data_IF_159991778653
#
_entry.id   IF_159991778653
#
_cell.length_a   1.000
_cell.length_b   1.000
_cell.length_c   1.000
_cell.angle_alpha   90.00
_cell.angle_beta   90.00
_cell.angle_gamma   90.00
#
_symmetry.space_group_name_H-M   'P 1'
#
loop_
_entity.id
_entity.type
_entity.pdbx_description
1 polymer ?
#
# COMPACT_ATOMS: atom_id res chain seq x y z
N UNK A 1 -12.47 17.61 5.17
CA UNK A 1 -12.46 16.74 6.20
C UNK A 1 -11.19 16.40 7.21
N UNK A 2 -11.35 16.77 8.63
CA UNK A 2 -9.91 16.45 9.22
C UNK A 2 -9.53 15.15 9.27
N UNK A 3 -8.19 15.58 9.73
CA UNK A 3 -7.41 13.81 9.60
C UNK A 3 -8.30 13.08 10.37
N UNK A 4 -8.44 13.56 11.74
CA UNK A 4 -9.46 12.61 12.85
C UNK A 4 -10.55 11.97 12.22
N UNK A 5 -11.55 12.84 11.95
CA UNK A 5 -12.69 12.74 10.97
C UNK A 5 -12.43 11.43 10.01
N UNK A 6 -11.67 11.63 9.10
CA UNK A 6 -11.19 10.64 7.88
C UNK A 6 -10.90 9.61 8.61
N UNK A 7 -9.72 9.47 9.86
CA UNK A 7 -9.53 7.72 10.70
C UNK A 7 -10.73 7.25 10.55
N UNK A 8 -11.38 8.09 11.41
CA UNK A 8 -12.55 7.61 12.14
C UNK A 8 -13.44 6.84 11.33
N UNK A 9 -14.05 7.52 9.85
CA UNK A 9 -15.00 6.76 9.32
C UNK A 9 -14.24 6.21 8.61
N UNK A 10 -13.62 5.91 8.10
CA UNK A 10 -12.49 4.35 7.35
C UNK A 10 -12.35 3.62 8.20
N UNK A 11 -12.20 3.91 9.43
CA UNK A 11 -12.01 2.64 10.64
C UNK A 11 -13.31 2.13 10.78
N UNK A 12 -14.68 3.01 11.20
CA UNK A 12 -15.95 2.24 11.57
C UNK A 12 -16.27 1.57 10.15
N UNK A 13 -16.07 2.16 8.85
CA UNK A 13 -16.22 1.19 7.55
C UNK A 13 -15.97 0.05 7.58
N UNK A 14 -14.57 0.19 8.17
CA UNK A 14 -14.14 -1.13 7.96
C UNK A 14 -14.16 -2.13 8.96
N UNK A 15 -14.29 -1.80 10.11
CA UNK A 15 -14.07 -2.81 11.20
C UNK A 15 -15.20 -2.89 11.90
N UNK A 16 -16.61 -2.15 11.81
CA UNK A 16 -17.84 -2.63 12.05
C UNK A 16 -18.49 -3.27 11.12
N UNK A 17 -18.08 -2.65 9.49
CA UNK A 17 -18.82 -3.28 9.13
C UNK A 17 -18.47 -4.33 7.59
N UNK A 18 -17.45 -3.61 7.19
CA UNK A 18 -16.69 -4.87 6.23
C UNK A 18 -16.15 -6.20 6.52
N UNK A 19 -15.44 -5.71 7.65
CA UNK A 19 -14.98 -7.47 7.91
C UNK A 19 -15.29 -7.86 8.51
N UNK A 20 -16.52 -7.76 9.37
CA UNK A 20 -17.66 -8.94 9.68
C UNK A 20 -18.25 -9.53 8.35
N UNK A 21 -18.31 -8.64 7.14
CA UNK A 21 -18.92 -9.39 6.11
C UNK A 21 -18.07 -10.29 5.28
N UNK A 22 -17.02 -9.43 5.26
CA UNK A 22 -16.03 -10.60 4.54
C UNK A 22 -16.03 -12.02 5.38
N UNK A 23 -15.64 -11.95 6.79
CA UNK A 23 -15.54 -13.48 7.57
C UNK A 23 -16.56 -14.16 7.16
N UNK A 24 -18.19 -13.43 7.10
CA UNK A 24 -19.19 -14.45 6.54
C UNK A 24 -19.06 -14.91 4.91
N UNK A 25 -18.45 -13.84 4.11
CA UNK A 25 -18.84 -14.20 3.03
C UNK A 25 -17.61 -14.83 2.01
N UNK A 26 -16.50 -14.89 2.54
CA UNK A 26 -15.16 -14.41 1.74
C UNK A 26 -14.33 -15.43 2.35
N UNK A 27 -14.01 -15.35 3.45
CA UNK A 27 -12.67 -15.65 4.11
C UNK A 27 -12.71 -17.65 3.94
N UNK A 28 -13.73 -18.14 4.08
CA UNK A 28 -13.11 -19.48 4.07
C UNK A 28 -12.90 -19.83 2.30
N UNK A 29 -13.65 -19.14 1.31
CA UNK A 29 -12.90 -19.09 -0.15
C UNK A 29 -11.77 -19.26 -0.30
N UNK A 30 -11.20 -17.40 0.47
CA UNK A 30 -9.85 -16.78 -0.10
C UNK A 30 -9.02 -18.00 0.88
N UNK A 31 -9.32 -18.30 1.98
CA UNK A 31 -8.32 -19.66 2.96
C UNK A 31 -7.78 -20.44 1.41
N UNK A 32 -9.27 -21.38 1.37
CA UNK A 32 -9.30 -22.39 -0.02
C UNK A 32 -8.44 -22.27 -1.05
N UNK A 33 -8.36 -20.71 -1.77
CA UNK A 33 -8.05 -21.20 -2.86
C UNK A 33 -5.99 -20.16 -2.32
N UNK A 34 -5.58 -19.69 -1.44
CA UNK A 34 -4.13 -19.68 -0.69
C UNK A 34 -3.64 -20.86 -0.83
N UNK A 35 -4.91 -22.31 0.00
CA UNK A 35 -3.77 -23.54 0.49
C UNK A 35 -3.97 -24.06 -1.17
N UNK A 36 -4.72 -23.95 -2.10
CA UNK A 36 -4.36 -24.79 -3.16
C UNK A 36 -3.64 -23.86 -4.11
N UNK A 37 -2.87 -22.79 -4.22
CA UNK A 37 -2.20 -21.99 -4.90
C UNK A 37 -0.90 -22.54 -5.00
N UNK A 38 -0.59 -22.62 -5.72
CA UNK A 38 0.97 -23.52 -6.37
C UNK A 38 1.93 -22.22 -6.73
N UNK A 39 1.45 -20.32 -6.61
CA UNK A 39 1.64 -19.73 -6.58
C UNK A 39 1.67 -18.69 -5.68
N UNK A 40 2.64 -18.17 -5.00
CA UNK A 40 2.87 -17.34 -4.05
C UNK A 40 3.90 -16.09 -4.44
N UNK A 41 3.91 -14.71 -4.10
CA UNK A 41 2.49 -14.44 -3.22
C UNK A 41 1.37 -14.36 -3.87
N UNK A 42 0.23 -13.80 -3.54
CA UNK A 42 -1.23 -13.57 -4.44
C UNK A 42 -1.53 -12.25 -3.85
N UNK A 43 -2.67 -11.92 -5.17
CA UNK A 43 -3.46 -10.69 -4.92
C UNK A 43 -4.15 -10.78 -5.38
N UNK A 44 -5.78 -11.20 -4.85
CA UNK A 44 -7.08 -11.55 -5.34
C UNK A 44 -7.47 -10.30 -6.31
N UNK A 45 -8.26 -10.24 -7.48
CA UNK A 45 -9.28 -9.21 -7.77
C UNK A 45 -10.11 -9.04 -6.39
N UNK A 46 -10.55 -7.82 -6.78
CA UNK A 46 -11.08 -6.78 -5.79
C UNK A 46 -12.40 -7.20 -5.40
N UNK A 47 -13.07 -7.82 -3.94
CA UNK A 47 -14.23 -7.71 -3.74
C UNK A 47 -14.81 -6.29 -3.54
N UNK A 48 -16.60 -5.76 -4.03
CA UNK A 48 -16.75 -4.29 -4.40
C UNK A 48 -17.81 -4.89 -3.13
N UNK A 49 -17.78 -3.79 -2.64
CA UNK A 49 -18.39 -2.89 -1.23
C UNK A 49 -18.78 -1.71 -0.85
N UNK A 50 -20.52 -1.64 -1.07
CA UNK A 50 -21.05 -0.17 -0.72
C UNK A 50 -21.62 -0.12 0.56
N UNK A 51 -20.79 0.87 1.46
CA UNK A 51 -21.17 1.26 2.61
C UNK A 51 -22.56 2.16 2.58
N UNK A 52 -23.73 1.31 3.23
CA UNK A 52 -24.57 2.54 3.37
C UNK A 52 -24.62 3.48 4.22
N UNK A 53 -23.68 3.23 5.49
CA UNK A 53 -23.42 4.64 6.71
C UNK A 53 -23.03 5.03 5.94
N UNK A 54 -21.86 5.41 5.23
CA UNK A 54 -20.91 6.44 5.02
C UNK A 54 -21.16 6.88 3.05
N UNK A 55 -21.67 6.05 2.70
CA UNK A 55 -22.26 6.25 1.48
C UNK A 55 -20.78 6.24 0.44
N UNK A 56 -19.71 5.21 1.36
CA UNK A 56 -18.89 5.30 0.61
C UNK A 56 -18.58 3.91 -0.53
N UNK A 57 -17.85 4.01 -1.26
CA UNK A 57 -18.08 2.35 -2.27
C UNK A 57 -16.66 2.32 -2.52
N UNK A 58 -15.90 1.02 -1.55
CA UNK A 58 -14.65 0.26 -1.61
C UNK A 58 -14.63 -0.80 -2.53
N UNK A 59 -13.48 -0.88 -2.71
CA UNK A 59 -12.53 -1.99 -3.40
C UNK A 59 -11.83 -3.17 -2.61
N UNK A 60 -11.81 -4.33 -1.74
CA UNK A 60 -11.54 -4.90 -1.03
C UNK A 60 -10.46 -5.93 -1.88
N UNK A 61 -9.25 -5.89 -1.63
CA UNK A 61 -8.14 -6.68 -2.41
C UNK A 61 -7.60 -7.80 -1.14
N UNK A 62 -8.02 -9.21 -1.14
CA UNK A 62 -7.40 -9.99 -0.42
C UNK A 62 -5.48 -9.84 -0.91
N UNK A 63 -4.78 -10.57 0.11
CA UNK A 63 -3.67 -10.80 -0.42
C UNK A 63 -3.10 -11.76 0.61
N UNK A 64 -1.84 -13.28 -0.01
CA UNK A 64 -1.20 -13.52 1.10
C UNK A 64 0.05 -13.80 0.51
N UNK A 65 1.23 -13.73 1.48
CA UNK A 65 2.54 -13.96 0.76
C UNK A 65 3.10 -15.54 1.07
N UNK A 66 2.46 -16.09 1.64
CA UNK A 66 2.63 -17.32 2.20
C UNK A 66 1.49 -18.21 2.29
N UNK A 67 1.52 -19.51 2.55
CA UNK A 67 0.27 -20.63 2.57
C UNK A 67 0.06 -20.42 4.56
N UNK A 68 1.37 -20.24 5.07
CA UNK A 68 1.23 -20.13 6.67
C UNK A 68 0.12 -19.07 7.22
N UNK A 69 -0.35 -18.04 6.31
CA UNK A 69 -1.30 -16.77 6.10
C UNK A 69 -2.44 -17.19 5.75
N UNK A 70 -2.80 -18.47 5.31
CA UNK A 70 -3.91 -18.95 4.43
C UNK A 70 -5.43 -18.43 5.71
N UNK A 71 -5.16 -19.00 7.13
CA UNK A 71 -6.23 -18.64 8.27
C UNK A 71 -6.43 -17.17 8.43
N UNK A 72 -5.15 -16.29 8.15
CA UNK A 72 -5.32 -14.77 8.68
C UNK A 72 -4.86 -13.73 7.51
N UNK A 73 -5.01 -13.99 6.22
CA UNK A 73 -5.30 -13.31 4.88
C UNK A 73 -5.14 -11.58 5.39
N UNK A 74 -4.36 -11.26 4.69
CA UNK A 74 -4.29 -9.83 5.09
C UNK A 74 -5.41 -8.90 3.83
N UNK A 75 -5.51 -7.81 4.10
CA UNK A 75 -6.40 -7.23 3.24
C UNK A 75 -6.29 -5.78 2.77
N UNK A 76 -6.04 -4.96 1.86
CA UNK A 76 -6.24 -3.81 1.02
C UNK A 76 -7.46 -3.10 0.80
N UNK A 77 -8.18 -2.05 1.18
CA UNK A 77 -8.97 -1.75 1.26
C UNK A 77 -8.82 -0.46 0.18
N UNK A 78 -9.78 0.31 -0.48
CA UNK A 78 -9.50 1.29 -1.48
C UNK A 78 -10.52 1.93 -1.35
N UNK A 79 -11.15 3.21 -1.07
CA UNK A 79 -11.98 3.64 -1.77
C UNK A 79 -11.88 5.05 -2.89
N UNK A 80 -12.64 6.00 -3.54
CA UNK A 80 -12.73 6.29 -4.51
C UNK A 80 -13.11 7.75 -4.61
N UNK A 81 -12.92 8.77 -4.22
CA UNK A 81 -13.50 9.81 -4.32
C UNK A 81 -13.35 10.92 -5.69
N UNK A 82 -14.57 10.87 -6.22
CA UNK A 82 -14.67 11.64 -7.42
C UNK A 82 -14.31 13.59 -7.46
N UNK A 83 -13.61 14.24 -7.54
CA UNK A 83 -13.31 15.70 -7.69
C UNK A 83 -12.67 16.48 -8.85
N UNK A 84 -13.53 17.50 -9.07
CA UNK A 84 -13.08 18.59 -9.97
C UNK A 84 -11.72 17.78 -10.88
N UNK A 85 -10.73 17.83 -10.58
CA UNK A 85 -9.40 17.32 -10.12
C UNK A 85 -8.95 16.09 -10.67
N UNK A 86 -10.24 14.94 -10.80
CA UNK A 86 -10.42 13.56 -10.89
C UNK A 86 -10.37 12.86 -9.78
N UNK A 87 -9.58 11.57 -9.79
CA UNK A 87 -10.57 10.47 -8.81
C UNK A 87 -8.76 10.32 -7.93
N UNK A 88 -9.42 11.06 -6.63
CA UNK A 88 -8.57 10.28 -5.43
C UNK A 88 -8.55 8.75 -5.29
N UNK A 89 -8.00 8.53 -4.58
CA UNK A 89 -7.89 6.93 -4.23
C UNK A 89 -7.32 6.81 -2.57
N UNK A 90 -7.91 6.27 -1.52
CA UNK A 90 -7.53 5.95 -0.21
C UNK A 90 -7.49 5.10 -0.18
N UNK A 91 -6.59 4.63 0.34
CA UNK A 91 -5.81 3.20 0.91
C UNK A 91 -5.57 3.22 1.72
N UNK A 92 -6.55 1.56 2.95
CA UNK A 92 -6.63 1.46 3.78
C UNK A 92 -6.04 0.09 4.13
N UNK A 93 -4.86 -0.04 4.76
CA UNK A 93 -4.54 -1.22 4.89
C UNK A 93 -4.99 -2.11 6.33
N UNK A 94 -5.29 -2.97 5.71
CA UNK A 94 -6.54 -3.50 6.73
C UNK A 94 -5.79 -4.38 7.94
N UNK A 95 -4.40 -5.22 7.53
CA UNK A 95 -3.60 -5.31 8.27
C UNK A 95 -2.78 -3.99 8.87
N UNK A 96 -1.88 -5.04 10.16
CA UNK A 96 -0.36 -4.44 10.65
C UNK A 96 -1.37 -2.46 11.04
N UNK A 97 -0.58 -1.75 10.60
CA UNK A 97 -0.35 -0.28 11.48
C UNK A 97 -1.78 0.29 11.19
N UNK A 98 -2.39 -0.29 10.39
CA UNK A 98 -3.68 0.84 9.89
C UNK A 98 -3.43 2.03 9.19
N UNK A 99 -2.32 2.18 8.60
CA UNK A 99 -2.01 3.30 7.51
C UNK A 99 -2.97 3.67 6.59
N UNK A 100 -3.19 5.22 6.44
CA UNK A 100 -4.01 5.51 5.10
C UNK A 100 -3.08 5.66 4.15
N UNK A 101 -3.27 5.67 3.02
CA UNK A 101 -2.47 6.19 2.16
C UNK A 101 -3.20 6.89 1.29
N UNK A 102 -3.36 8.45 0.70
CA UNK A 102 -3.92 9.39 -0.57
C UNK A 102 -3.14 9.01 -1.10
N UNK A 103 -3.83 9.08 -2.86
CA UNK A 103 -3.47 9.15 -4.21
C UNK A 103 -4.05 9.88 -5.26
N UNK A 104 -3.52 11.03 -5.20
CA UNK A 104 -4.11 12.18 -6.09
C UNK A 104 -4.12 11.97 -7.79
N UNK A 105 -5.08 12.19 -8.38
CA UNK A 105 -5.36 11.66 -9.76
C UNK A 105 -3.81 11.82 -10.38
N UNK A 106 -3.01 12.94 -10.27
CA UNK A 106 -2.15 12.83 -10.67
C UNK A 106 -0.95 11.80 -11.04
N UNK A 107 -0.78 11.30 -9.25
CA UNK A 107 0.16 9.95 -8.86
C UNK A 107 -0.21 8.84 -10.06
N UNK A 108 -1.66 8.63 -10.35
CA UNK A 108 -2.09 7.44 -11.42
C UNK A 108 -1.54 8.16 -13.08
N UNK A 109 -1.28 9.08 -12.99
CA UNK A 109 -0.90 9.82 -14.39
C UNK A 109 0.09 9.42 -14.72
N UNK A 110 1.45 9.92 -13.48
CA UNK A 110 2.76 9.54 -13.49
C UNK A 110 3.32 7.92 -13.24
N UNK A 111 2.14 7.56 -13.07
CA UNK A 111 2.45 6.07 -12.49
C UNK A 111 2.10 4.99 -14.28
N UNK A 112 1.19 5.79 -14.82
CA UNK A 112 1.18 4.79 -16.34
C UNK A 112 2.10 5.68 -17.41
N UNK A 113 2.56 6.81 -17.17
CA UNK A 113 3.66 6.94 -17.92
C UNK A 113 5.03 7.02 -17.46
N UNK A 114 5.17 6.64 -16.61
CA UNK A 114 6.64 6.20 -16.17
C UNK A 114 6.53 4.88 -16.16
N UNK A 115 5.76 4.25 -16.11
CA UNK A 115 5.88 2.69 -15.63
C UNK A 115 5.44 1.77 -16.82
N UNK A 116 4.29 2.19 -17.10
CA UNK A 116 3.46 1.51 -18.32
C UNK A 116 3.60 2.08 -19.58
N UNK A 117 4.50 3.07 -19.89
CA UNK A 117 4.61 3.78 -20.76
C UNK A 117 3.97 3.95 -21.76
N UNK A 118 2.39 4.39 -21.03
CA UNK A 118 1.13 4.95 -21.49
C UNK A 118 0.92 4.03 -22.30
N UNK A 119 0.72 2.77 -21.93
CA UNK A 119 -0.30 1.41 -22.57
C UNK A 119 -1.45 2.01 -22.32
N UNK A 120 -2.36 1.15 -23.33
CA UNK A 120 -3.84 1.29 -23.47
C UNK A 120 -4.41 0.49 -22.26
N UNK A 121 -5.02 1.23 -21.16
CA UNK A 121 -5.66 1.03 -20.03
C UNK A 121 -6.65 1.49 -19.53
N UNK A 122 -7.64 0.91 -18.85
CA UNK A 122 -8.64 1.53 -18.29
C UNK A 122 -8.68 2.34 -16.95
N UNK A 123 -9.01 3.14 -16.69
CA UNK A 123 -9.25 3.89 -15.49
C UNK A 123 -9.01 2.83 -14.05
N UNK A 124 -9.92 2.13 -13.97
CA UNK A 124 -10.39 1.35 -12.85
C UNK A 124 -9.20 0.30 -12.88
N UNK A 125 -8.61 -0.22 -14.31
CA UNK A 125 -7.31 -1.74 -14.09
C UNK A 125 -6.15 -0.59 -14.04
N UNK A 126 -5.99 0.41 -14.25
CA UNK A 126 -4.41 1.16 -13.83
C UNK A 126 -4.77 1.44 -12.24
N UNK A 127 -5.66 1.52 -11.30
CA UNK A 127 -5.44 1.09 -10.01
C UNK A 127 -5.53 0.41 -9.67
N UNK A 128 -5.99 -0.90 -10.05
CA UNK A 128 -6.47 -2.34 -9.76
C UNK A 128 -5.16 -2.72 -9.82
N UNK A 129 -4.07 -2.45 -10.97
CA UNK A 129 -3.00 -2.92 -11.25
C UNK A 129 -2.10 -2.43 -10.39
N UNK A 130 -1.96 -1.18 -9.96
CA UNK A 130 -1.20 -0.36 -9.47
C UNK A 130 -1.07 -0.84 -7.85
N UNK A 131 -2.46 -1.57 -7.26
CA UNK A 131 -2.42 -1.69 -5.99
C UNK A 131 -1.76 -3.28 -5.86
N UNK A 132 -2.02 -4.04 -7.11
CA UNK A 132 -1.72 -5.26 -6.94
C UNK A 132 -0.72 -5.54 -7.23
N UNK A 133 0.59 -4.60 -7.43
CA UNK A 133 2.17 -4.19 -7.46
C UNK A 133 2.42 -3.68 -6.06
N UNK A 134 2.11 -2.95 -5.61
CA UNK A 134 2.18 -1.91 -4.68
C UNK A 134 2.03 -3.05 -3.44
N UNK A 135 1.35 -3.53 -2.99
CA UNK A 135 0.84 -4.60 -1.73
C UNK A 135 1.82 -5.30 -0.72
N UNK A 136 2.98 -5.12 -1.54
CA UNK A 136 4.33 -4.98 -0.76
C UNK A 136 5.19 -4.24 -0.78
N UNK A 137 5.13 -3.11 0.16
CA UNK A 137 5.90 -2.18 0.09
C UNK A 137 6.37 -1.38 1.66
N UNK A 138 7.80 -1.45 1.66
CA UNK A 138 8.41 -0.58 2.42
C UNK A 138 8.58 0.72 2.54
N UNK A 139 7.68 1.43 3.55
CA UNK A 139 7.40 3.16 4.01
C UNK A 139 8.63 3.08 4.61
N UNK A 140 9.21 4.86 4.00
CA UNK A 140 10.23 5.33 4.64
C UNK A 140 9.43 6.72 5.01
N UNK A 141 9.58 7.18 6.64
CA UNK A 141 9.10 8.28 7.70
C UNK A 141 10.44 9.09 7.53
N UNK A 142 10.37 10.52 7.16
CA UNK A 142 10.97 11.32 7.50
C UNK A 142 11.29 11.91 8.95
N UNK A 143 12.10 11.69 9.57
CA UNK A 143 12.30 11.69 11.34
C UNK A 143 12.73 13.33 11.31
N UNK A 144 13.02 13.84 10.75
CA UNK A 144 13.90 15.32 10.84
C UNK A 144 12.98 16.49 10.68
N UNK A 145 11.89 16.38 11.19
CA UNK A 145 10.69 17.64 11.30
C UNK A 145 10.22 17.93 9.49
N UNK A 146 10.82 17.61 8.56
CA UNK A 146 10.59 17.22 7.19
C UNK A 146 9.40 16.79 7.02
N UNK A 147 8.14 16.83 6.96
CA UNK A 147 7.26 16.22 6.67
C UNK A 147 6.49 15.48 5.07
N UNK A 148 7.89 14.57 4.71
CA UNK A 148 8.29 14.11 3.92
C UNK A 148 8.04 12.75 4.17
N UNK A 149 7.28 11.62 3.20
CA UNK A 149 7.33 9.91 3.13
C UNK A 149 7.89 9.53 1.55
N UNK A 150 8.53 8.33 1.75
CA UNK A 150 8.91 7.30 0.77
C UNK A 150 7.63 5.98 1.16
N UNK A 151 7.07 5.68 -0.34
CA UNK A 151 7.21 3.97 -0.02
C UNK A 151 7.49 3.43 -1.51
N UNK A 152 8.57 2.28 -1.03
CA UNK A 152 9.75 1.86 -1.82
C UNK A 152 8.27 0.13 -2.28
N UNK A 153 8.68 0.12 -4.13
CA UNK A 153 8.02 -0.99 -4.24
C UNK A 153 8.65 -1.69 -5.43
N UNK A 154 8.38 -3.03 -5.37
CA UNK A 154 8.90 -3.71 -6.60
C UNK A 154 9.54 -2.75 -7.97
N UNK A 155 8.63 -1.99 -8.49
CA UNK A 155 8.59 -1.43 -9.53
C UNK A 155 8.85 0.03 -9.70
N UNK A 156 8.86 0.45 -8.61
CA UNK A 156 9.41 2.03 -7.74
C UNK A 156 9.31 2.54 -7.00
N UNK A 157 8.99 3.61 -6.72
CA UNK A 157 8.70 4.64 -5.54
C UNK A 157 7.77 5.73 -5.64
N UNK A 158 6.77 5.55 -4.64
CA UNK A 158 5.98 6.30 -4.69
C UNK A 158 6.43 7.75 -3.52
N UNK A 159 6.59 8.73 -3.79
CA UNK A 159 7.10 10.21 -2.61
C UNK A 159 6.41 11.08 -2.59
N UNK A 160 5.71 11.34 -1.74
CA UNK A 160 4.78 12.22 -1.19
C UNK A 160 5.02 13.16 0.74
N UNK A 161 3.78 13.71 1.22
CA UNK A 161 3.68 14.34 2.44
C UNK A 161 3.16 13.24 3.63
N UNK A 162 3.30 13.68 4.48
CA UNK A 162 2.97 12.79 5.79
C UNK A 162 2.22 13.77 6.23
N UNK A 163 0.34 13.92 6.20
CA UNK A 163 -0.51 14.44 6.30
C UNK A 163 -0.73 14.72 8.29
N UNK A 164 -0.15 13.09 8.87
CA UNK A 164 -0.86 13.47 10.13
C UNK A 164 0.20 12.13 10.83
N UNK A 165 0.45 12.65 11.56
CA UNK A 165 1.39 11.64 12.46
C UNK A 165 0.62 10.39 13.22
N UNK A 166 0.03 11.49 13.89
CA UNK A 166 -1.00 11.20 14.70
C UNK A 166 -1.98 9.98 14.15
N UNK A 167 -2.80 10.40 13.11
CA UNK A 167 -3.93 9.67 12.56
C UNK A 167 -2.76 8.58 11.55
N UNK A 168 -1.81 8.87 11.01
CA UNK A 168 -1.00 7.98 10.32
C UNK A 168 -1.67 7.79 8.66
N UNK A 169 -1.73 9.35 8.55
CA UNK A 169 -1.99 9.54 7.08
C UNK A 169 -0.82 9.67 6.37
N UNK A 170 -0.70 9.46 4.87
CA UNK A 170 0.45 9.51 4.29
C UNK A 170 -0.25 10.08 2.74
N UNK A 171 0.38 11.01 2.00
CA UNK A 171 -0.50 11.62 0.36
C UNK A 171 1.01 11.28 -0.25
N UNK A 172 0.96 10.58 -0.97
CA UNK A 172 2.01 10.45 -1.83
C UNK A 172 1.09 10.79 -3.53
N UNK A 173 2.29 11.45 -3.69
CA UNK A 173 1.81 12.80 -4.95
C UNK A 173 2.80 12.46 -6.04
N UNK A 174 3.47 11.40 -6.30
CA UNK A 174 4.40 10.96 -7.40
C UNK A 174 4.84 9.82 -7.37
N UNK A 175 4.88 9.07 -8.36
CA UNK A 175 5.50 7.84 -8.79
C UNK A 175 6.55 8.01 -9.72
N UNK A 176 7.72 7.48 -9.24
CA UNK A 176 9.27 7.20 -10.10
C UNK A 176 9.34 6.13 -10.24
N UNK A 177 9.41 4.84 -11.58
CA UNK A 177 9.93 4.09 -11.98
C UNK A 177 11.58 4.03 -11.70
N UNK A 178 11.62 2.68 -10.92
CA UNK A 178 13.47 1.74 -10.92
C UNK A 178 13.97 2.73 -12.25
N UNK A 179 13.77 2.56 -13.42
CA UNK A 179 14.76 2.45 -14.83
C UNK A 179 14.72 4.36 -14.97
N UNK A 180 13.96 5.06 -14.21
CA UNK A 180 14.28 6.43 -14.22
C UNK A 180 15.09 7.25 -12.78
N UNK A 181 15.45 6.28 -12.03
CA UNK A 181 16.33 6.37 -11.22
C UNK A 181 18.06 7.35 -11.82
N UNK A 182 18.33 8.71 -11.21
CA UNK A 182 19.74 8.96 -11.35
C UNK A 182 20.62 8.35 -10.30
N UNK A 183 21.76 8.44 -10.74
CA UNK A 183 22.99 7.68 -9.91
C UNK A 183 23.12 7.91 -8.48
N UNK A 184 22.94 9.30 -8.23
CA UNK A 184 23.02 9.76 -7.02
C UNK A 184 22.10 10.02 -6.41
N UNK A 185 20.62 9.35 -6.45
CA UNK A 185 19.63 9.12 -5.61
C UNK A 185 20.00 8.20 -4.71
N UNK A 186 20.37 8.78 -3.21
CA UNK A 186 21.15 7.46 -2.36
C UNK A 186 19.90 6.46 -1.63
N UNK A 187 18.85 7.18 -1.71
CA UNK A 187 17.89 5.59 -1.06
C UNK A 187 17.42 4.91 -2.18
N UNK A 188 17.50 5.47 -3.61
CA UNK A 188 17.60 3.72 -4.56
C UNK A 188 18.66 3.13 -4.32
N UNK A 189 19.96 3.44 -3.73
CA UNK A 189 21.04 2.60 -3.28
C UNK A 189 20.63 1.25 -2.10
N UNK A 190 20.34 2.49 -1.14
CA UNK A 190 19.72 1.71 -0.01
C UNK A 190 18.62 0.49 -0.23
N UNK A 191 18.15 0.45 -1.19
CA UNK A 191 16.86 -0.55 -1.86
C UNK A 191 17.22 -1.36 -2.65
N UNK A 192 18.27 -1.14 -3.64
CA UNK A 192 18.80 -2.12 -4.51
C UNK A 192 19.93 -2.94 -3.72
N UNK A 193 20.47 -2.37 -3.14
CA UNK A 193 21.57 -3.24 -1.84
C UNK A 193 20.32 -4.79 -0.72
N UNK A 194 19.23 -4.29 -1.60
CA UNK A 194 18.02 -4.64 -0.83
C UNK A 194 17.10 -5.87 -1.77
N UNK A 195 17.32 -6.47 -1.78
CA UNK A 195 16.52 -7.52 -2.97
C UNK A 195 15.33 -7.65 -1.94
N UNK A 196 14.34 -7.17 -2.41
CA UNK A 196 13.31 -7.28 -1.49
C UNK A 196 12.14 -8.51 -1.36
N UNK A 197 12.56 -9.37 -2.35
CA UNK A 197 11.56 -10.63 -1.96
C UNK A 197 12.42 -11.88 -1.09
N UNK A 198 13.70 -11.62 -1.69
CA UNK A 198 14.83 -12.90 -0.68
C UNK A 198 15.08 -11.98 1.08
N UNK A 199 14.93 -10.70 1.11
CA UNK A 199 15.01 -9.94 2.31
C UNK A 199 13.51 -9.59 3.16
N UNK A 200 12.84 -9.94 2.61
CA UNK A 200 11.28 -9.54 3.04
C UNK A 200 11.10 -10.84 3.65
N UNK A 201 11.29 -12.19 2.93
CA UNK A 201 11.54 -13.76 2.94
C UNK A 201 12.33 -13.68 4.68
N UNK A 202 12.92 -13.13 4.28
CA UNK A 202 14.35 -13.52 5.88
C UNK A 202 13.55 -12.72 6.46
N UNK A 203 13.29 -11.15 6.78
CA UNK A 203 12.96 -10.63 7.53
C UNK A 203 11.54 -11.24 8.48
N UNK A 204 10.83 -11.62 7.90
CA UNK A 204 9.37 -12.18 8.13
C UNK A 204 9.73 -13.53 8.75
N UNK A 205 11.04 -14.15 8.84
CA UNK A 205 11.60 -15.42 8.86
C UNK A 205 12.19 -14.72 10.36
N UNK A 206 12.60 -13.78 10.76
CA UNK A 206 13.33 -13.31 11.66
C UNK A 206 12.24 -13.21 12.86
N UNK A 207 13.20 -13.68 14.49
CA UNK A 207 12.20 -13.59 15.51
C UNK A 207 11.98 -12.35 15.80
N UNK A 208 12.67 -10.93 15.45
CA UNK A 208 12.40 -9.69 15.82
C UNK A 208 12.48 -9.30 14.71
N UNK A 209 11.94 -8.84 13.50
CA UNK A 209 11.82 -8.02 12.44
C UNK A 209 12.15 -6.51 12.71
N UNK A 210 11.15 -5.97 13.64
CA UNK A 210 11.34 -4.80 14.01
C UNK A 210 12.73 -4.23 14.08
N UNK A 211 13.52 -4.98 15.35
CA UNK A 211 14.97 -4.21 15.28
C UNK A 211 15.96 -4.24 14.38
N UNK A 212 15.87 -5.51 13.27
CA UNK A 212 16.57 -5.67 12.17
C UNK A 212 16.27 -4.56 11.47
N UNK A 213 15.13 -4.08 11.33
CA UNK A 213 14.75 -2.98 10.56
C UNK A 213 15.39 -1.56 10.54
N UNK A 214 15.61 -1.25 12.06
CA UNK A 214 15.67 -0.62 12.60
C UNK A 214 17.50 -0.05 13.32
N UNK A 215 17.81 -1.55 13.25
CA UNK A 215 19.73 -1.25 13.31
C UNK A 215 20.08 -1.28 11.81
N UNK A 216 19.75 -1.89 10.97
CA UNK A 216 19.80 -1.86 9.69
C UNK A 216 19.89 -0.58 8.32
N UNK A 217 18.71 -0.01 8.64
CA UNK A 217 18.12 1.40 7.86
C UNK A 217 18.60 2.77 8.94
N UNK A 218 18.64 2.91 10.00
CA UNK A 218 18.82 3.97 10.85
C UNK A 218 20.18 4.93 9.84
N UNK A 219 20.68 4.21 9.27
CA UNK A 219 21.98 4.75 8.94
C UNK A 219 21.60 5.73 7.67
N UNK A 220 20.79 5.21 7.08
CA UNK A 220 20.45 5.88 5.27
C UNK A 220 19.43 6.95 5.21
N UNK A 221 18.18 6.18 6.93
CA UNK A 221 17.52 7.79 7.45
C UNK A 221 17.98 8.95 7.90
N UNK A 222 19.58 8.87 8.58
CA UNK A 222 20.32 9.88 9.07
C UNK A 222 21.23 10.73 7.84
N UNK A 223 20.99 10.07 6.65
CA UNK A 223 22.01 10.54 5.88
C UNK A 223 21.13 11.65 5.07
N UNK A 224 22.07 13.22 5.45
CA UNK A 224 21.45 14.58 4.67
C UNK A 224 21.34 14.40 3.09
N UNK A 225 20.43 14.41 2.77
CA UNK A 225 20.15 14.71 1.60
C UNK A 225 21.05 16.47 0.99
#
# INVERSE_FOLDING_TARGET
MSPFALRREMQNDIFENIVPYLKRNYDSKIRRAIIKSLHLPMIFNPIHYFSKTTNNDWFIFYYAITKKLAEDAACIAISQVQTEEGTYVYEYIVAREHNIYIFPPHFFSRYHSRFLKGAAIGKQELINQYIKNSYIGIIFISETGREKCALSFQDGYAIGDIISRKERIFMFKTFISKDLLRKDQKFAKAYDQLQEQNLMNYIMSLENPNEFLLNKYSSYLNSKL
#
